data_IF_283917357567
#
_entry.id   IF_283917357567
#
_cell.length_a   1.000
_cell.length_b   1.000
_cell.length_c   1.000
_cell.angle_alpha   90.00
_cell.angle_beta   90.00
_cell.angle_gamma   90.00
#
_symmetry.space_group_name_H-M   'P 1'
#
loop_
_entity.id
_entity.type
_entity.pdbx_description
1 polymer ?
#
# COMPACT_ATOMS: atom_id res chain seq x y z
N UNK A 1 -6.15 -23.29 11.40
CA UNK A 1 -6.47 -22.46 12.37
C UNK A 1 -6.98 -21.92 12.90
N UNK A 2 -7.46 -21.66 14.52
CA UNK A 2 -7.59 -21.35 15.46
C UNK A 2 -9.16 -20.55 15.18
N UNK A 3 -9.22 -19.59 14.94
CA UNK A 3 -10.09 -18.29 14.24
C UNK A 3 -11.09 -18.88 13.71
N UNK A 4 -10.57 -19.57 12.62
CA UNK A 4 -11.85 -19.82 11.44
C UNK A 4 -11.88 -18.20 10.21
N UNK A 5 -11.37 -16.99 10.55
CA UNK A 5 -11.60 -16.25 9.72
C UNK A 5 -10.03 -15.94 8.63
N UNK A 6 -10.40 -15.30 7.30
CA UNK A 6 -9.63 -15.05 6.42
C UNK A 6 -8.29 -14.54 7.15
N UNK A 7 -7.00 -14.52 7.05
CA UNK A 7 -6.00 -14.53 7.48
C UNK A 7 -4.93 -13.93 6.21
N UNK A 8 -4.22 -12.61 5.80
CA UNK A 8 -3.74 -12.08 5.52
C UNK A 8 -2.21 -12.53 5.80
N UNK A 9 -1.29 -12.65 5.25
CA UNK A 9 0.21 -12.35 5.43
C UNK A 9 1.12 -11.29 6.28
N UNK A 10 1.82 -11.32 7.29
CA UNK A 10 2.42 -10.38 7.35
C UNK A 10 2.37 -9.37 6.62
N UNK A 11 2.28 -7.85 6.76
CA UNK A 11 2.49 -6.72 5.61
C UNK A 11 3.98 -6.27 6.31
N UNK A 12 5.16 -6.45 4.71
CA UNK A 12 6.35 -6.42 4.88
C UNK A 12 6.48 -4.90 3.70
N UNK A 13 7.65 -4.03 4.42
CA UNK A 13 7.92 -3.35 3.24
C UNK A 13 8.33 -3.56 2.11
N UNK A 14 8.49 -3.11 0.83
CA UNK A 14 8.84 -3.68 -0.37
C UNK A 14 9.86 -4.02 -0.77
N UNK A 15 11.20 -3.84 0.08
CA UNK A 15 12.31 -4.46 0.11
C UNK A 15 12.29 -6.18 0.63
N UNK A 16 11.65 -5.86 1.78
CA UNK A 16 11.45 -7.34 2.45
C UNK A 16 10.13 -8.28 2.06
N UNK A 17 9.67 -7.31 0.89
CA UNK A 17 8.41 -8.38 0.15
C UNK A 17 8.52 -9.37 -0.75
N UNK A 18 10.01 -9.30 -1.88
CA UNK A 18 10.19 -10.05 -2.49
C UNK A 18 11.55 -11.24 -2.42
N UNK A 19 11.23 -11.72 -3.01
CA UNK A 19 12.98 -12.94 -3.30
C UNK A 19 12.72 -13.93 -1.93
N UNK A 20 13.31 -15.14 -2.80
CA UNK A 20 13.84 -15.77 -1.52
C UNK A 20 14.30 -15.98 -0.28
N UNK A 21 14.80 -14.58 0.18
CA UNK A 21 15.68 -14.73 0.99
C UNK A 21 15.13 -12.66 1.97
N UNK A 22 13.93 -12.36 1.44
CA UNK A 22 13.30 -11.39 2.06
C UNK A 22 12.29 -12.11 3.32
N UNK A 23 11.81 -11.27 4.05
CA UNK A 23 11.26 -11.72 5.13
C UNK A 23 10.33 -12.50 4.77
N UNK A 24 9.54 -11.97 4.08
CA UNK A 24 8.13 -12.40 3.87
C UNK A 24 8.78 -13.75 2.91
N UNK A 25 9.33 -13.63 1.58
CA UNK A 25 9.10 -14.93 1.09
C UNK A 25 10.11 -16.49 2.33
N UNK A 26 10.74 -15.85 2.79
CA UNK A 26 11.54 -17.03 3.92
C UNK A 26 9.70 -17.06 4.97
N UNK A 27 9.12 -16.49 5.30
CA UNK A 27 7.59 -16.76 5.76
C UNK A 27 7.04 -17.67 4.96
N UNK A 28 6.60 -17.43 4.07
CA UNK A 28 5.88 -17.76 3.07
C UNK A 28 5.65 -19.56 3.10
N UNK A 29 7.18 -19.44 2.53
CA UNK A 29 7.58 -21.14 2.00
C UNK A 29 7.82 -21.70 3.39
N UNK A 30 7.86 -21.29 4.81
CA UNK A 30 7.92 -21.81 6.01
C UNK A 30 6.44 -22.39 6.04
N UNK A 31 5.44 -21.68 5.51
CA UNK A 31 4.05 -21.64 6.11
C UNK A 31 3.21 -22.73 5.29
N UNK A 32 4.37 -23.03 4.03
CA UNK A 32 3.66 -24.04 2.69
C UNK A 32 4.42 -25.21 3.80
N UNK A 33 5.76 -25.51 3.44
CA UNK A 33 6.11 -26.55 4.19
C UNK A 33 5.44 -26.87 5.82
N UNK A 34 4.94 -26.04 6.37
CA UNK A 34 4.23 -26.62 7.64
C UNK A 34 2.77 -26.93 7.23
N UNK A 35 2.21 -26.37 5.85
CA UNK A 35 0.59 -26.87 5.74
C UNK A 35 -0.25 -25.73 5.96
N UNK A 36 0.59 -24.15 6.33
CA UNK A 36 -0.22 -23.73 6.79
C UNK A 36 -0.87 -22.51 6.14
N UNK A 37 -2.01 -22.69 6.19
CA UNK A 37 -3.09 -21.10 4.92
C UNK A 37 -2.66 -19.77 5.46
N UNK A 38 -2.48 -19.21 4.10
CA UNK A 38 -1.86 -17.44 3.92
C UNK A 38 -3.40 -17.85 2.76
N UNK A 39 -4.43 -16.74 2.97
CA UNK A 39 -5.42 -16.23 2.05
C UNK A 39 -5.09 -15.00 1.14
N UNK A 40 -4.50 -14.35 1.79
CA UNK A 40 -4.15 -13.07 0.58
C UNK A 40 -2.64 -12.44 1.52
N UNK A 41 -1.94 -11.75 0.59
CA UNK A 41 -0.75 -11.50 1.13
C UNK A 41 -0.76 -9.61 0.91
N UNK A 42 -0.54 -9.23 2.39
CA UNK A 42 -0.84 -7.77 2.81
C UNK A 42 0.29 -7.49 2.30
N UNK A 43 0.79 -5.93 1.97
CA UNK A 43 2.41 -5.57 1.31
C UNK A 43 1.73 -3.69 1.65
N UNK A 44 2.62 -3.16 1.81
CA UNK A 44 3.12 -1.49 1.97
C UNK A 44 3.95 -1.82 0.88
N UNK A 45 3.61 -0.12 0.33
CA UNK A 45 4.06 0.65 -1.05
C UNK A 45 4.15 2.17 -0.39
N UNK A 46 5.59 2.43 -0.07
CA UNK A 46 5.58 3.87 -0.14
C UNK A 46 7.00 4.33 -0.94
N UNK A 47 7.01 5.20 -2.04
CA UNK A 47 7.58 5.84 -2.55
C UNK A 47 8.01 7.00 -2.98
N UNK A 48 9.02 7.46 -2.99
CA UNK A 48 9.93 8.49 -3.46
C UNK A 48 9.58 8.72 -4.86
N UNK A 49 9.11 8.05 -5.78
CA UNK A 49 9.23 8.11 -7.59
C UNK A 49 7.41 7.99 -7.77
N UNK A 50 6.59 9.33 -8.36
CA UNK A 50 5.26 9.18 -9.13
C UNK A 50 5.21 8.25 -9.59
N UNK A 51 5.84 7.07 -10.20
CA UNK A 51 5.60 6.21 -10.97
C UNK A 51 4.75 4.98 -11.09
N UNK A 52 3.59 5.39 -11.17
CA UNK A 52 2.38 4.07 -11.47
C UNK A 52 2.66 2.62 -12.03
N UNK A 53 3.87 2.70 -12.87
CA UNK A 53 4.25 1.32 -13.70
C UNK A 53 5.27 1.03 -12.88
N UNK A 54 6.06 1.51 -11.95
CA UNK A 54 6.90 1.34 -11.36
C UNK A 54 5.89 0.04 -9.65
N UNK A 55 4.86 1.02 -9.28
CA UNK A 55 4.05 0.51 -8.56
C UNK A 55 2.99 -0.57 -8.89
N UNK A 56 2.59 -0.70 -10.46
CA UNK A 56 2.13 -1.68 -10.95
C UNK A 56 2.75 -3.10 -11.02
N UNK A 57 3.88 -2.75 -11.67
CA UNK A 57 5.20 -3.90 -11.72
C UNK A 57 5.35 -4.57 -10.34
N UNK A 58 5.64 -3.49 -9.10
CA UNK A 58 5.30 -4.33 -7.27
C UNK A 58 4.42 -5.40 -7.90
N UNK A 59 3.41 -5.32 -8.00
CA UNK A 59 2.06 -6.05 -7.28
C UNK A 59 2.13 -7.02 -8.51
N UNK A 60 2.24 -6.82 -9.56
CA UNK A 60 2.22 -8.13 -10.77
C UNK A 60 4.00 -8.91 -10.09
N UNK A 61 4.57 -8.29 -9.97
CA UNK A 61 5.64 -9.41 -9.08
C UNK A 61 5.30 -9.78 -7.52
N UNK A 62 4.55 -9.69 -6.89
CA UNK A 62 4.17 -9.91 -5.41
C UNK A 62 3.04 -11.06 -6.35
N UNK A 63 1.91 -10.81 -7.37
CA UNK A 63 1.10 -11.97 -7.87
C UNK A 63 1.61 -12.75 -8.01
N UNK A 64 3.07 -12.87 -8.82
CA UNK A 64 3.76 -13.95 -9.53
C UNK A 64 4.65 -14.87 -8.47
N UNK A 65 4.59 -14.33 -7.36
CA UNK A 65 6.17 -15.02 -6.85
C UNK A 65 4.95 -15.92 -5.37
N UNK A 66 3.80 -15.03 -5.15
CA UNK A 66 2.80 -15.60 -4.17
C UNK A 66 1.37 -16.35 -4.48
N UNK A 67 0.85 -16.35 -6.16
CA UNK A 67 -0.29 -16.70 -6.35
C UNK A 67 -1.44 -16.20 -5.18
N UNK A 68 -1.38 -15.45 -5.25
CA UNK A 68 -2.81 -14.89 -4.21
C UNK A 68 -3.29 -13.83 -4.33
N UNK A 69 -4.23 -13.62 -3.77
CA UNK A 69 -5.13 -12.17 -3.62
C UNK A 69 -4.31 -11.15 -2.62
N UNK A 70 -4.14 -9.68 -3.32
CA UNK A 70 -3.50 -9.28 -2.86
C UNK A 70 -3.88 -7.38 -1.19
N UNK A 71 -3.89 -7.55 -0.76
CA UNK A 71 -3.98 -6.38 0.00
C UNK A 71 -2.64 -5.12 0.30
N UNK A 72 -3.21 -3.77 -0.62
CA UNK A 72 -2.08 -3.05 -0.20
C UNK A 72 -2.60 -2.28 1.18
N UNK A 73 -2.46 -2.71 2.31
CA UNK A 73 -2.89 -2.60 3.46
C UNK A 73 -2.16 -0.66 3.80
N UNK A 74 -1.22 -0.30 3.09
CA UNK A 74 -0.51 1.08 3.05
C UNK A 74 0.33 1.27 1.77
N UNK A 75 -0.11 2.71 1.42
CA UNK A 75 0.14 3.09 0.28
C UNK A 75 0.69 4.47 0.18
N UNK A 76 1.75 5.27 -0.13
CA UNK A 76 1.49 6.78 -0.08
C UNK A 76 3.12 7.11 -0.86
N UNK A 77 3.36 8.46 -1.66
CA UNK A 77 4.07 9.05 -2.04
C UNK A 77 4.62 9.76 -1.67
N UNK A 78 5.83 9.20 -0.84
CA UNK A 78 6.54 9.76 0.15
C UNK A 78 8.02 9.84 0.11
N UNK A 79 8.76 11.18 0.12
CA UNK A 79 10.20 11.22 -0.11
C UNK A 79 10.54 11.21 2.30
N UNK A 80 10.78 10.24 2.78
CA UNK A 80 10.99 10.50 3.95
C UNK A 80 12.29 11.35 4.27
N UNK A 81 13.22 11.91 2.96
CA UNK A 81 14.54 12.38 3.40
C UNK A 81 13.98 13.75 3.01
N UNK A 82 13.25 13.97 2.61
CA UNK A 82 12.15 15.60 1.72
C UNK A 82 10.76 15.64 1.60
N UNK A 83 10.09 15.70 2.99
CA UNK A 83 8.23 15.52 3.20
C UNK A 83 8.03 16.56 2.60
N UNK A 84 8.15 17.15 2.05
CA UNK A 84 8.12 18.68 0.97
C UNK A 84 8.36 18.68 -0.12
N UNK A 85 9.30 17.23 -0.93
CA UNK A 85 9.66 16.98 -1.79
C UNK A 85 8.47 17.45 -3.08
N UNK A 86 7.09 17.12 -2.92
CA UNK A 86 6.39 17.00 -3.56
C UNK A 86 5.03 18.04 -3.27
N UNK A 87 4.41 18.47 -4.34
CA UNK A 87 3.34 19.83 -4.40
C UNK A 87 2.14 18.21 -3.42
N UNK A 88 1.16 19.22 -2.92
CA UNK A 88 -0.35 18.66 -2.96
C UNK A 88 -0.88 17.67 -4.25
N UNK A 89 -0.84 18.83 -5.54
CA UNK A 89 -1.25 18.25 -6.90
C UNK A 89 -0.69 17.67 -6.93
N UNK A 90 0.99 16.75 -6.91
CA UNK A 90 1.74 15.60 -7.21
C UNK A 90 0.75 14.76 -6.81
N UNK A 91 0.63 14.45 -5.42
CA UNK A 91 0.85 14.00 -4.37
C UNK A 91 -0.92 13.51 -4.67
N UNK A 92 -1.77 14.02 -5.22
CA UNK A 92 -3.30 13.92 -5.10
C UNK A 92 -3.28 13.92 -6.68
N UNK A 93 -2.49 13.53 -7.58
CA UNK A 93 -2.46 13.23 -8.98
C UNK A 93 -1.66 11.65 -8.79
N UNK A 94 -0.69 11.24 -7.88
CA UNK A 94 -0.21 10.57 -7.43
C UNK A 94 -1.66 9.54 -7.09
N UNK A 95 -2.40 9.75 -6.05
CA UNK A 95 -3.05 8.88 -5.58
C UNK A 95 -4.68 8.69 -6.64
N UNK A 96 -5.01 9.92 -7.34
CA UNK A 96 -5.87 9.12 -8.32
C UNK A 96 -5.11 8.12 -9.31
N UNK A 97 -4.42 8.06 -9.91
CA UNK A 97 -4.01 7.54 -10.69
C UNK A 97 -3.74 6.32 -10.02
N UNK A 98 -3.06 5.74 -8.92
CA UNK A 98 -2.81 4.66 -8.63
C UNK A 98 -3.90 3.77 -7.94
N UNK A 99 -5.06 4.65 -7.45
CA UNK A 99 -6.36 4.09 -6.91
C UNK A 99 -6.65 3.30 -8.55
N UNK A 100 -7.36 4.08 -9.61
CA UNK A 100 -7.36 3.87 -11.03
C UNK A 100 -6.79 2.31 -11.36
N UNK A 101 -5.34 2.33 -10.95
CA UNK A 101 -4.27 1.61 -11.43
C UNK A 101 -4.79 -0.03 -10.28
N UNK A 102 -4.78 -0.05 -9.51
CA UNK A 102 -5.25 -0.95 -8.64
C UNK A 102 -6.29 -1.44 -8.76
N UNK A 103 -7.65 -0.88 -8.38
CA UNK A 103 -8.70 -1.01 -8.94
C UNK A 103 -9.06 -1.88 -10.06
N UNK A 104 -8.51 -1.66 -11.46
CA UNK A 104 -7.77 -2.27 -12.27
C UNK A 104 -7.19 -3.62 -12.79
N UNK A 105 -6.61 -4.07 -11.53
CA UNK A 105 -5.96 -5.01 -11.22
C UNK A 105 -7.29 -6.15 -10.20
N UNK A 106 -7.53 -7.46 -11.11
CA UNK A 106 -8.30 -8.08 -10.27
C UNK A 106 -8.05 -8.81 -9.56
N UNK A 107 -6.42 -8.99 -9.01
CA UNK A 107 -5.96 -9.49 -8.12
C UNK A 107 -5.58 -8.94 -6.86
N UNK A 108 -5.91 -7.41 -7.16
CA UNK A 108 -5.89 -6.44 -5.49
C UNK A 108 -6.93 -6.34 -5.42
N UNK A 109 -7.39 -6.70 -4.14
CA UNK A 109 -8.92 -6.36 -3.51
C UNK A 109 -9.55 -5.61 -2.49
N UNK A 110 -8.24 -4.79 -1.77
CA UNK A 110 -8.09 -3.78 -0.83
C UNK A 110 -7.32 -3.35 -1.23
N UNK A 111 -7.09 -1.35 -1.22
CA UNK A 111 -6.31 -0.74 -0.74
C UNK A 111 -6.76 0.27 0.22
N UNK A 112 -5.95 1.01 0.99
CA UNK A 112 -5.65 1.95 1.74
C UNK A 112 -4.57 2.68 2.01
N UNK A 113 -4.78 4.30 1.53
CA UNK A 113 -3.79 5.37 1.77
C UNK A 113 -3.37 5.34 2.84
N UNK A 114 -2.12 5.75 3.35
CA UNK A 114 -1.43 5.74 4.49
C UNK A 114 -1.55 7.63 4.35
N UNK A 115 -1.72 8.07 5.34
CA UNK A 115 -2.30 9.53 5.68
C UNK A 115 -3.14 10.15 6.32
N UNK A 116 -4.13 9.46 6.70
CA UNK A 116 -5.63 9.74 7.08
C UNK A 116 -5.59 11.03 8.13
N UNK A 117 -4.92 11.23 8.64
CA UNK A 117 -4.68 11.93 9.78
C UNK A 117 -3.63 13.32 9.62
N UNK A 118 -3.69 14.27 10.25
CA UNK A 118 -2.41 15.27 10.76
C UNK A 118 -1.99 14.68 12.15
N UNK A 119 -0.51 14.68 12.15
CA UNK A 119 0.73 14.90 13.46
C UNK A 119 0.35 13.55 14.37
N UNK A 120 -0.43 12.70 14.19
CA UNK A 120 -1.24 11.48 14.91
C UNK A 120 -0.01 9.97 15.46
N UNK A 121 1.41 10.07 14.27
CA UNK A 121 2.55 10.02 14.77
C UNK A 121 3.89 10.86 14.94
N UNK A 122 3.77 11.68 14.72
CA UNK A 122 4.23 12.72 14.58
C UNK A 122 5.48 13.43 13.62
N UNK A 123 5.34 12.68 12.57
CA UNK A 123 6.31 12.27 11.29
C UNK A 123 4.86 13.56 10.20
N UNK A 124 6.08 14.33 9.73
CA UNK A 124 5.25 15.13 8.72
C UNK A 124 5.79 14.45 7.24
N UNK A 125 4.87 13.84 6.96
CA UNK A 125 4.57 13.27 5.58
C UNK A 125 3.84 14.10 4.73
N UNK A 126 3.11 14.90 4.42
CA UNK A 126 2.49 15.80 3.40
C UNK A 126 1.45 14.70 2.93
N UNK A 127 0.78 13.61 2.94
CA UNK A 127 0.20 12.82 2.45
C UNK A 127 -1.22 13.08 3.13
N UNK A 128 -1.89 13.61 4.30
CA UNK A 128 -2.64 13.58 5.11
C UNK A 128 -3.71 13.67 4.38
N UNK A 129 -5.28 13.19 4.70
CA UNK A 129 -6.49 13.42 3.75
C UNK A 129 -6.91 14.63 4.15
N UNK A 130 -7.09 14.65 5.98
CA UNK A 130 -7.85 15.25 6.98
C UNK A 130 -6.73 16.21 7.27
N UNK A 131 -6.96 17.83 7.24
CA UNK A 131 -6.72 18.74 8.28
C UNK A 131 -6.43 18.58 9.81
N UNK A 132 -5.96 19.16 10.23
CA UNK A 132 -5.90 19.22 11.90
C UNK A 132 -7.47 19.89 12.28
N UNK A 133 -8.10 20.49 11.67
CA UNK A 133 -9.78 20.97 11.46
C UNK A 133 -10.64 19.44 11.03
N UNK A 134 -9.94 18.53 10.61
CA UNK A 134 -10.82 17.73 10.08
C UNK A 134 -11.66 18.10 8.45
N UNK A 135 -10.92 19.01 8.04
CA UNK A 135 -11.45 19.55 6.77
C UNK A 135 -10.75 18.59 5.93
N UNK A 136 -11.49 18.37 4.48
CA UNK A 136 -11.05 17.66 3.38
C UNK A 136 -9.13 18.39 2.65
N UNK A 137 -8.37 18.12 3.19
CA UNK A 137 -7.04 18.19 2.08
C UNK A 137 -7.65 18.44 0.61
N UNK A 138 -6.39 18.99 0.01
CA UNK A 138 -6.22 18.51 -1.58
C UNK A 138 -6.24 16.64 -1.91
N UNK A 139 -5.48 16.18 -0.76
CA UNK A 139 -5.47 14.88 -1.27
C UNK A 139 -6.78 14.04 -1.09
N UNK A 140 -7.13 14.82 0.02
CA UNK A 140 -8.56 14.14 0.56
C UNK A 140 -9.76 14.51 -0.64
N UNK A 141 -9.83 15.80 -1.29
CA UNK A 141 -10.88 16.14 -1.82
C UNK A 141 -10.17 15.24 -3.67
N UNK A 142 -9.09 14.79 -3.51
CA UNK A 142 -9.10 14.07 -4.66
C UNK A 142 -9.79 12.48 -4.45
N UNK A 143 -9.34 11.33 -3.42
CA UNK A 143 -9.64 10.40 -2.87
C UNK A 143 -11.08 10.68 -2.73
N UNK A 144 -12.35 11.75 -2.14
CA UNK A 144 -14.05 11.93 -2.51
C UNK A 144 -14.13 11.96 -3.50
N UNK A 145 -13.73 12.73 -4.87
CA UNK A 145 -14.28 12.92 -6.02
C UNK A 145 -14.14 11.22 -7.31
N UNK A 146 -13.23 10.58 -6.37
CA UNK A 146 -13.02 8.75 -6.87
C UNK A 146 -14.39 8.33 -6.81
N UNK A 147 -15.27 8.53 -5.49
CA UNK A 147 -16.24 7.88 -5.05
C UNK A 147 -17.86 8.43 -5.45
N UNK A 148 -17.59 9.29 -6.58
CA UNK A 148 -18.55 10.37 -7.67
C UNK A 148 -18.57 9.76 -8.74
#
# INVERSE_FOLDING_TARGET
>A
MKTGLTLGSPACTTSETLGKNSWLGKFMNLAEKKGYDVDFVAVHYYSDNPSIGEFKKFLKNVQKAYDKPIWVTEWALVDWDNPDRFSTKQIAAFADNATRMMDSLSFVKRHAWFGAYDGGDGWHINTQLLDAQGDLTKVGQAFYDLLL
#
